data_IF_532700400368
#
_entry.id   IF_532700400368
#
_cell.length_a   1.000
_cell.length_b   1.000
_cell.length_c   1.000
_cell.angle_alpha   90.00
_cell.angle_beta   90.00
_cell.angle_gamma   90.00
#
_symmetry.space_group_name_H-M   'P 1'
#
loop_
_entity.id
_entity.type
_entity.pdbx_description
1 polymer ?
#
# COMPACT_ATOMS: atom_id res chain seq x y z
N UNK A 1 3.98 13.17 27.82
CA UNK A 1 2.77 13.68 27.98
C UNK A 1 1.63 12.87 28.23
N UNK A 2 1.09 11.65 26.81
CA UNK A 2 0.17 11.26 27.14
C UNK A 2 -0.27 10.26 28.58
N UNK A 3 1.20 9.86 29.38
CA UNK A 3 0.72 9.25 30.37
C UNK A 3 -0.72 10.03 31.54
N UNK A 4 -0.71 11.48 31.72
CA UNK A 4 -1.42 11.97 32.49
C UNK A 4 -2.89 11.65 31.39
N UNK A 5 -3.39 11.46 30.70
CA UNK A 5 -4.82 11.24 29.88
C UNK A 5 -5.35 9.85 31.12
N UNK A 6 -7.25 10.38 31.37
CA UNK A 6 -7.60 9.29 32.00
C UNK A 6 -7.88 8.05 31.33
N UNK A 7 -7.45 6.78 32.03
CA UNK A 7 -7.93 6.18 31.18
C UNK A 7 -9.62 5.83 31.64
N UNK A 8 -9.66 4.24 30.73
CA UNK A 8 -10.93 4.06 30.62
C UNK A 8 -11.70 3.01 31.91
N UNK A 9 -11.25 3.15 33.08
CA UNK A 9 -11.45 1.86 33.85
C UNK A 9 -11.98 3.10 35.49
N UNK A 10 -12.26 4.28 35.36
CA UNK A 10 -13.17 5.17 36.10
C UNK A 10 -15.02 4.85 36.41
N UNK A 11 -14.99 3.96 37.60
CA UNK A 11 -15.98 3.59 37.49
C UNK A 11 -17.19 5.16 37.86
N UNK A 12 -18.09 5.08 37.80
CA UNK A 12 -19.25 6.15 38.61
C UNK A 12 -19.12 6.66 40.21
N UNK A 13 -18.85 8.14 40.02
CA UNK A 13 -19.14 9.36 38.94
C UNK A 13 -18.40 9.57 38.36
N UNK A 14 -16.58 9.25 38.61
CA UNK A 14 -15.70 9.43 37.70
C UNK A 14 -15.66 9.26 36.29
N UNK A 15 -16.33 8.28 35.50
CA UNK A 15 -16.34 7.82 34.54
C UNK A 15 -17.47 9.30 33.59
N UNK A 16 -18.19 9.78 34.11
CA UNK A 16 -18.70 11.26 33.76
C UNK A 16 -17.90 12.33 33.27
N UNK A 17 -16.89 12.64 34.69
CA UNK A 17 -15.93 13.36 34.06
C UNK A 17 -14.82 13.21 33.13
N UNK A 18 -14.24 11.63 33.04
CA UNK A 18 -13.58 11.34 32.00
C UNK A 18 -14.17 11.10 30.79
N UNK A 19 -14.77 11.24 30.59
CA UNK A 19 -16.13 11.18 29.41
C UNK A 19 -16.06 12.56 28.46
N UNK A 20 -16.53 13.92 29.70
CA UNK A 20 -16.61 14.98 29.54
C UNK A 20 -15.28 15.68 29.01
N UNK A 21 -14.20 15.41 29.75
CA UNK A 21 -12.69 15.83 29.43
C UNK A 21 -12.23 15.68 27.75
N UNK A 22 -12.76 14.33 27.34
CA UNK A 22 -12.23 13.84 25.54
C UNK A 22 -13.41 14.54 24.73
N UNK A 23 -14.44 14.62 25.37
CA UNK A 23 -15.37 15.21 24.59
C UNK A 23 -15.23 16.62 24.44
N UNK A 24 -14.51 17.55 25.25
CA UNK A 24 -14.50 18.92 25.41
C UNK A 24 -12.84 19.15 24.90
N UNK A 25 -12.14 18.04 24.60
CA UNK A 25 -10.59 18.42 24.04
C UNK A 25 -11.03 18.16 22.38
N UNK A 26 -12.30 17.28 22.12
CA UNK A 26 -11.95 16.93 20.56
C UNK A 26 -11.77 17.86 19.53
N UNK A 27 -11.60 19.11 20.18
CA UNK A 27 -12.01 19.90 18.99
C UNK A 27 -10.47 20.80 19.08
N UNK A 28 -9.60 20.49 20.15
CA UNK A 28 -8.45 20.96 20.94
C UNK A 28 -7.48 20.31 20.45
N UNK A 29 -6.43 21.06 20.11
CA UNK A 29 -4.58 20.70 19.41
C UNK A 29 -4.15 20.17 20.94
N UNK A 30 -4.37 18.79 21.09
CA UNK A 30 -4.18 18.01 22.12
C UNK A 30 -3.50 16.66 22.27
N UNK A 31 -2.91 16.28 20.62
CA UNK A 31 -2.64 15.26 19.83
C UNK A 31 -1.05 15.64 19.48
N UNK A 32 0.26 14.94 19.85
CA UNK A 32 1.25 15.83 19.07
C UNK A 32 1.42 15.08 17.69
N UNK A 33 1.60 16.00 16.71
CA UNK A 33 2.22 15.37 15.29
C UNK A 33 3.50 15.33 14.99
N UNK A 34 4.31 14.82 14.07
CA UNK A 34 5.19 14.83 13.40
C UNK A 34 5.21 16.01 12.46
N UNK A 35 4.07 15.83 12.10
CA UNK A 35 3.75 16.40 10.57
C UNK A 35 4.29 18.20 10.31
N UNK A 36 5.10 18.95 9.33
CA UNK A 36 6.07 19.76 9.75
C UNK A 36 7.13 20.42 10.09
N UNK A 37 7.23 19.30 10.99
CA UNK A 37 8.71 19.15 11.84
C UNK A 37 8.12 19.52 13.30
N UNK A 38 6.54 19.09 13.33
CA UNK A 38 5.86 19.10 14.68
C UNK A 38 4.70 19.83 15.40
N UNK A 39 3.55 19.48 15.30
CA UNK A 39 2.36 20.44 15.78
C UNK A 39 1.93 19.24 16.91
N UNK A 40 1.23 20.44 17.70
CA UNK A 40 -0.43 19.99 18.01
C UNK A 40 -1.94 20.08 16.99
N UNK A 41 -2.45 18.60 16.98
CA UNK A 41 -3.57 18.81 16.38
C UNK A 41 -4.59 18.47 17.27
N UNK A 42 -5.74 18.71 16.59
CA UNK A 42 -7.21 18.02 17.18
C UNK A 42 -7.66 16.62 16.99
N UNK A 43 -7.72 15.87 17.60
CA UNK A 43 -8.31 14.32 17.54
C UNK A 43 -9.18 14.11 15.95
N UNK A 44 -10.20 15.16 15.70
CA UNK A 44 -10.90 15.13 14.51
C UNK A 44 -9.88 15.09 13.64
N UNK A 45 -9.14 16.11 13.15
CA UNK A 45 -7.63 16.18 11.87
C UNK A 45 -6.65 14.83 12.44
N UNK A 46 -6.35 14.39 13.05
CA UNK A 46 -5.65 13.49 13.35
C UNK A 46 -5.51 12.45 13.18
N UNK A 47 -4.65 11.73 12.13
CA UNK A 47 -4.70 10.42 11.46
C UNK A 47 -4.40 9.15 12.34
N UNK A 48 -4.74 8.59 12.84
CA UNK A 48 -4.36 7.38 13.77
C UNK A 48 -4.00 5.72 12.57
N UNK A 49 -2.58 5.69 13.03
CA UNK A 49 -2.40 4.19 12.43
C UNK A 49 -1.99 3.45 13.72
N UNK A 50 -2.49 2.41 13.25
CA UNK A 50 -2.49 0.87 14.79
C UNK A 50 -1.08 0.69 14.57
N UNK A 51 -0.46 1.04 15.84
CA UNK A 51 0.91 0.49 16.28
C UNK A 51 0.82 -1.45 15.92
N UNK A 52 -0.48 -1.98 16.11
CA UNK A 52 -0.72 -3.25 16.20
C UNK A 52 -0.05 -3.98 14.58
N UNK A 53 -0.35 -2.67 13.27
CA UNK A 53 0.42 -3.48 12.24
C UNK A 53 1.55 -3.37 12.13
N UNK A 54 2.48 -4.46 11.50
CA UNK A 54 3.75 -4.95 11.30
C UNK A 54 4.20 -3.75 9.92
N UNK A 55 4.86 -2.78 10.39
CA UNK A 55 5.47 -1.79 9.18
C UNK A 55 4.72 -0.32 9.35
N UNK A 56 3.75 -0.59 10.73
CA UNK A 56 3.02 0.83 10.72
C UNK A 56 3.62 1.99 10.74
N UNK A 57 5.03 2.33 10.66
CA UNK A 57 5.74 2.87 11.17
C UNK A 57 6.07 3.63 9.48
N UNK A 58 6.58 3.04 8.94
CA UNK A 58 6.82 3.00 7.48
C UNK A 58 5.25 3.89 6.69
N UNK A 59 4.21 3.31 7.20
CA UNK A 59 2.99 4.45 6.71
C UNK A 59 3.25 5.10 7.08
N UNK A 60 3.04 5.31 8.61
CA UNK A 60 2.84 6.79 9.42
C UNK A 60 4.43 7.59 8.67
N UNK A 61 4.72 7.17 8.92
CA UNK A 61 6.58 8.13 8.08
C UNK A 61 5.92 8.46 6.42
N UNK A 62 6.18 7.93 5.30
CA UNK A 62 5.24 8.09 4.32
C UNK A 62 3.93 9.17 4.45
N UNK A 63 2.84 9.14 4.83
CA UNK A 63 1.74 10.31 5.39
C UNK A 63 1.98 11.62 5.81
N UNK A 64 3.45 11.46 6.96
CA UNK A 64 3.87 12.80 7.25
C UNK A 64 4.38 13.51 6.21
N UNK A 65 5.23 12.50 5.59
CA UNK A 65 5.87 13.12 4.32
C UNK A 65 5.04 13.83 3.43
N UNK A 66 3.70 13.24 3.01
CA UNK A 66 2.67 13.68 2.40
C UNK A 66 2.15 14.71 2.79
N UNK A 67 2.15 15.19 4.49
CA UNK A 67 1.75 16.28 5.15
C UNK A 67 0.48 15.63 6.26
N UNK A 68 -0.16 14.32 6.08
CA UNK A 68 -1.12 14.25 7.12
C UNK A 68 -1.13 14.15 8.37
N UNK A 69 -1.58 15.14 9.17
CA UNK A 69 -1.53 14.62 10.67
C UNK A 69 -1.42 13.28 11.09
N UNK A 70 -0.40 12.74 11.53
CA UNK A 70 -0.53 11.41 11.90
C UNK A 70 0.09 11.28 12.89
N UNK A 71 -0.52 10.46 13.86
CA UNK A 71 -0.42 10.52 15.84
C UNK A 71 -0.57 9.48 15.75
N UNK A 72 1.18 8.83 17.09
CA UNK A 72 1.11 7.47 17.60
C UNK A 72 0.31 7.92 19.01
N UNK A 73 -0.97 7.58 19.56
CA UNK A 73 -1.45 7.62 20.72
C UNK A 73 -1.63 5.86 21.62
N UNK A 74 -0.88 6.43 22.65
CA UNK A 74 -1.70 4.88 23.54
C UNK A 74 -3.19 4.72 23.22
N UNK A 75 -3.45 3.24 23.19
CA UNK A 75 -4.63 2.44 22.75
C UNK A 75 -5.49 3.22 23.79
N UNK A 76 -5.46 3.27 25.06
CA UNK A 76 -6.30 4.16 26.19
C UNK A 76 -6.99 5.66 25.60
N UNK A 77 -5.87 6.31 25.05
CA UNK A 77 -6.49 7.29 24.77
C UNK A 77 -6.80 7.59 23.69
N UNK A 78 -6.69 6.86 22.49
CA UNK A 78 -7.50 6.45 21.38
C UNK A 78 -9.16 6.08 21.64
N UNK A 79 -9.51 4.95 22.91
CA UNK A 79 -10.72 4.14 23.38
C UNK A 79 -11.18 5.16 23.82
N UNK A 80 -10.59 6.28 24.83
CA UNK A 80 -11.05 7.15 25.33
C UNK A 80 -11.99 8.13 24.10
N UNK A 81 -11.41 8.51 23.29
CA UNK A 81 -12.42 9.25 22.25
C UNK A 81 -13.05 8.51 21.65
N UNK A 82 -13.04 7.54 21.17
CA UNK A 82 -14.11 6.68 20.25
C UNK A 82 -15.09 6.07 21.37
N UNK A 83 -15.25 6.42 22.80
CA UNK A 83 -16.06 5.94 23.66
C UNK A 83 -16.73 7.08 23.83
N UNK A 84 -16.64 8.62 22.95
CA UNK A 84 -17.71 9.98 23.02
C UNK A 84 -18.10 10.15 21.64
N UNK A 85 -17.95 9.24 20.82
CA UNK A 85 -17.73 9.05 19.11
C UNK A 85 -17.17 10.35 18.90
N UNK A 86 -15.55 10.91 19.75
CA UNK A 86 -15.30 11.79 18.67
C UNK A 86 -13.75 11.00 18.34
N UNK A 87 -13.66 9.80 17.86
CA UNK A 87 -12.42 9.03 17.19
C UNK A 87 -11.45 9.71 16.19
N UNK A 88 -10.80 9.51 16.36
CA UNK A 88 -9.00 9.37 15.22
C UNK A 88 -9.44 9.40 14.12
N UNK A 89 -9.13 9.96 13.18
CA UNK A 89 -9.12 9.52 11.71
C UNK A 89 -8.67 7.92 11.42
N UNK A 90 -9.33 6.86 11.62
CA UNK A 90 -8.02 5.90 11.30
C UNK A 90 -7.82 6.17 9.59
N UNK A 91 -6.65 5.31 9.53
CA UNK A 91 -5.40 5.26 8.70
C UNK A 91 -5.89 3.95 8.16
N UNK A 92 -7.39 3.35 7.20
CA UNK A 92 -7.76 2.31 6.51
C UNK A 92 -7.34 2.03 4.94
N UNK A 93 -6.97 0.43 4.67
CA UNK A 93 -6.18 0.19 3.79
C UNK A 93 -7.09 0.95 2.45
N UNK A 94 -8.27 1.19 2.01
CA UNK A 94 -9.10 1.79 1.49
C UNK A 94 -9.30 3.31 1.10
N UNK A 95 -8.64 3.92 2.35
CA UNK A 95 -8.44 5.33 2.15
C UNK A 95 -7.10 5.57 1.83
N UNK A 96 -6.11 4.58 2.62
CA UNK A 96 -4.45 4.75 1.81
C UNK A 96 -4.66 4.98 0.36
N UNK A 97 -4.99 3.88 -0.29
CA UNK A 97 -5.42 3.95 -2.29
C UNK A 97 -5.73 4.80 -2.51
N UNK A 98 -6.95 5.64 -1.66
CA UNK A 98 -8.05 6.84 -2.27
C UNK A 98 -6.11 8.00 -2.20
N UNK A 99 -5.64 8.07 -1.14
CA UNK A 99 -4.94 8.90 -0.41
C UNK A 99 -3.98 9.25 -1.66
N UNK A 100 -3.22 7.92 -2.21
CA UNK A 100 -1.91 7.65 -3.08
C UNK A 100 -2.33 7.78 -4.44
N UNK A 101 -3.50 7.60 -4.91
CA UNK A 101 -4.57 7.83 -6.09
C UNK A 101 -4.74 9.20 -6.91
N UNK A 102 -5.01 10.08 -5.98
CA UNK A 102 -5.51 11.23 -5.94
C UNK A 102 -4.10 12.35 -6.69
N UNK A 103 -2.90 12.38 -6.22
CA UNK A 103 -2.02 12.92 -6.38
C UNK A 103 -0.91 12.46 -6.41
N UNK A 104 0.12 12.49 -7.05
CA UNK A 104 1.50 11.72 -7.28
C UNK A 104 2.46 12.64 -5.83
N UNK A 105 2.55 11.07 -4.86
CA UNK A 105 3.18 11.75 -3.72
C UNK A 105 4.77 11.82 -3.32
N UNK A 106 5.07 12.55 -2.88
CA UNK A 106 6.57 12.54 -2.63
C UNK A 106 7.44 11.59 -1.44
N UNK A 107 6.59 11.12 -1.12
CA UNK A 107 6.74 10.23 -0.24
C UNK A 107 6.92 8.45 -0.69
N UNK A 108 6.65 8.20 -1.70
CA UNK A 108 6.88 7.09 -2.66
C UNK A 108 8.06 7.32 -3.54
N UNK A 109 9.16 8.45 -4.15
CA UNK A 109 10.28 9.28 -4.10
C UNK A 109 11.19 8.52 -3.38
N UNK A 110 12.28 7.45 -4.05
CA UNK A 110 13.27 7.12 -3.53
C UNK A 110 13.44 6.09 -2.55
N UNK A 111 11.87 5.47 -2.22
CA UNK A 111 12.14 4.30 -1.05
C UNK A 111 11.23 2.91 -1.50
N UNK A 112 12.33 2.31 -1.98
CA UNK A 112 11.26 0.75 -2.30
C UNK A 112 10.61 0.64 -1.34
N UNK A 113 11.61 -0.24 -0.33
CA UNK A 113 10.50 -0.98 0.93
C UNK A 113 9.41 -0.18 1.84
N UNK A 114 9.54 1.29 1.62
CA UNK A 114 8.49 1.52 1.87
C UNK A 114 7.48 1.70 1.11
N UNK A 115 7.69 1.82 -0.21
CA UNK A 115 6.43 1.91 -1.17
C UNK A 115 5.64 0.01 -0.97
N UNK A 116 6.92 -1.29 -0.75
CA UNK A 116 6.34 -2.14 -0.77
C UNK A 116 5.28 -2.58 0.82
N UNK A 117 5.70 -1.45 1.79
CA UNK A 117 4.91 -1.44 2.68
C UNK A 117 3.48 -1.06 2.99
N UNK A 118 3.19 -0.55 1.96
CA UNK A 118 2.16 0.54 1.69
C UNK A 118 1.53 -0.01 0.57
N UNK A 119 1.73 -0.95 -0.20
CA UNK A 119 1.52 -2.18 -1.34
C UNK A 119 0.94 -3.01 0.11
N UNK A 120 1.50 -3.68 0.63
CA UNK A 120 0.99 -4.84 1.65
C UNK A 120 -0.22 -4.50 2.17
N UNK A 121 0.16 -2.72 2.59
CA UNK A 121 -1.02 -2.27 3.60
C UNK A 121 -2.13 -2.28 2.84
N UNK A 122 -2.49 -1.83 1.68
CA UNK A 122 -3.12 -1.70 0.57
C UNK A 122 -3.80 -2.85 -0.01
N UNK A 123 -2.80 -3.86 0.60
CA UNK A 123 -3.73 -5.20 0.13
C UNK A 123 -4.51 -5.97 1.29
N UNK A 124 -4.26 -5.60 2.24
CA UNK A 124 -4.33 -6.37 3.90
C UNK A 124 -5.62 -6.92 4.27
N UNK A 125 -6.62 -6.19 3.26
CA UNK A 125 -8.11 -5.95 3.33
C UNK A 125 -8.62 -6.79 2.32
N UNK A 126 -7.85 -6.97 1.28
CA UNK A 126 -8.17 -7.90 -0.04
C UNK A 126 -8.17 -8.58 0.14
N UNK A 127 -9.28 -10.34 -0.13
CA UNK A 127 -8.61 -11.71 -0.20
C UNK A 127 -8.53 -12.45 -1.54
N UNK A 128 -7.04 -12.88 -1.29
CA UNK A 128 -6.37 -13.58 -2.54
C UNK A 128 -7.15 -14.43 -3.62
N UNK A 129 -7.58 -15.46 -2.06
CA UNK A 129 -8.34 -16.85 -2.75
C UNK A 129 -9.68 -16.34 -3.28
N UNK A 130 -10.40 -15.48 -2.81
CA UNK A 130 -11.84 -15.37 -3.89
C UNK A 130 -12.45 -15.98 -4.58
N UNK A 131 -13.44 -16.45 -4.82
CA UNK A 131 -14.22 -16.65 -5.60
C UNK A 131 -14.40 -15.67 -7.05
N UNK A 132 -14.39 -16.37 -7.90
CA UNK A 132 -15.05 -15.34 -8.98
C UNK A 132 -16.62 -14.60 -8.67
N UNK A 133 -16.73 -13.64 -9.27
CA UNK A 133 -18.04 -13.21 -9.34
C UNK A 133 -18.46 -13.20 -7.80
N UNK A 134 -17.77 -13.00 -6.74
CA UNK A 134 -18.08 -12.75 -5.46
C UNK A 134 -17.85 -11.47 -4.93
N UNK A 135 -18.24 -10.65 -4.04
CA UNK A 135 -17.77 -9.37 -3.57
C UNK A 135 -16.67 -9.31 -3.59
N UNK A 136 -15.77 -9.75 -2.74
CA UNK A 136 -14.15 -10.07 -2.10
C UNK A 136 -13.38 -10.01 -3.80
N UNK A 137 -13.83 -10.67 -4.70
CA UNK A 137 -13.00 -10.62 -6.01
C UNK A 137 -13.72 -9.29 -6.66
N UNK A 138 -14.91 -8.55 -7.06
CA UNK A 138 -14.81 -7.47 -7.50
C UNK A 138 -14.04 -6.57 -6.55
N UNK A 139 -13.70 -5.99 -5.37
CA UNK A 139 -12.83 -5.42 -4.52
C UNK A 139 -11.79 -5.09 -5.06
N UNK A 140 -11.27 -5.96 -5.78
CA UNK A 140 -9.79 -5.54 -6.75
C UNK A 140 -9.78 -5.06 -7.66
N UNK A 141 -10.83 -4.19 -8.15
CA UNK A 141 -10.78 -3.08 -8.87
C UNK A 141 -10.73 -2.01 -8.10
N UNK A 142 -10.46 -1.59 -7.20
CA UNK A 142 -10.35 -0.79 -6.23
C UNK A 142 -8.54 -0.49 -6.45
N UNK A 143 -7.82 -1.71 -7.04
CA UNK A 143 -6.30 -1.21 -7.13
C UNK A 143 -5.83 -0.27 -8.47
N UNK A 144 -6.86 -0.37 -9.27
CA UNK A 144 -6.97 0.78 -10.49
C UNK A 144 -6.41 1.77 -10.58
N UNK A 145 -4.94 2.64 -10.85
CA UNK A 145 -4.43 3.70 -10.51
C UNK A 145 -4.14 3.72 -9.44
N UNK A 146 -3.63 3.04 -8.55
CA UNK A 146 -2.89 3.20 -7.27
C UNK A 146 -1.13 2.99 -7.66
N UNK A 147 -0.21 4.26 -7.87
CA UNK A 147 1.06 4.08 -7.72
C UNK A 147 2.59 3.28 -7.46
N UNK A 148 2.01 2.48 -6.82
CA UNK A 148 2.55 1.15 -5.94
C UNK A 148 3.11 0.10 -6.48
N UNK A 149 3.38 -0.19 -7.63
CA UNK A 149 3.72 -1.39 -8.16
C UNK A 149 5.05 -1.59 -8.09
N UNK A 150 6.28 -2.51 -7.46
CA UNK A 150 7.47 -2.24 -7.76
C UNK A 150 7.90 -2.59 -8.94
N UNK A 151 8.85 -2.47 -9.61
CA UNK A 151 9.10 -3.23 -10.60
C UNK A 151 10.86 -3.34 -10.44
N UNK A 152 11.36 -4.54 -11.58
CA UNK A 152 12.41 -4.59 -11.31
C UNK A 152 13.65 -3.95 -11.70
N UNK A 153 13.19 -2.30 -12.32
CA UNK A 153 14.01 -1.40 -12.40
C UNK A 153 14.24 -0.09 -11.49
N UNK A 154 13.63 -0.60 -10.33
CA UNK A 154 14.12 -0.12 -9.01
C UNK A 154 12.69 1.24 -9.46
N UNK A 155 11.79 1.07 -10.83
CA UNK A 155 10.50 2.15 -10.57
C UNK A 155 9.50 1.63 -10.04
N UNK A 156 8.95 2.81 -10.03
CA UNK A 156 6.95 2.40 -8.96
C UNK A 156 6.00 2.81 -9.81
N UNK A 157 4.98 1.36 -10.47
CA UNK A 157 4.14 1.58 -11.64
C UNK A 157 3.06 1.87 -10.88
N UNK A 158 2.05 2.19 -11.63
CA UNK A 158 0.60 2.13 -11.29
C UNK A 158 -0.01 0.77 -11.66
N UNK A 159 -1.17 0.49 -10.84
CA UNK A 159 -1.75 -0.60 -11.95
C UNK A 159 -2.73 -0.06 -12.44
N UNK A 160 -2.82 -0.60 -13.72
CA UNK A 160 -3.02 -0.65 -14.97
C UNK A 160 -4.92 -0.83 -14.92
N UNK A 161 -5.58 -0.52 -16.07
CA UNK A 161 -6.80 -1.59 -15.96
C UNK A 161 -6.32 -2.65 -16.94
N UNK A 162 -7.23 -3.75 -16.86
CA UNK A 162 -7.25 -5.47 -17.14
C UNK A 162 -6.93 -4.79 -18.86
N UNK A 163 -7.41 -4.08 -19.42
CA UNK A 163 -7.17 -3.63 -21.13
C UNK A 163 -6.23 -2.76 -21.43
N UNK A 164 -5.40 -2.58 -19.95
CA UNK A 164 -3.91 -1.64 -20.45
C UNK A 164 -2.65 -2.36 -21.57
N UNK A 165 -2.68 -1.69 -22.64
CA UNK A 165 -1.68 -2.10 -23.35
C UNK A 165 -0.18 -1.96 -22.58
N UNK A 166 0.12 -1.74 -21.35
CA UNK A 166 1.24 -1.36 -20.64
C UNK A 166 1.42 -2.51 -19.61
N UNK A 167 1.35 -3.90 -19.68
CA UNK A 167 1.61 -4.96 -18.97
C UNK A 167 2.26 -4.91 -18.21
N UNK A 168 2.25 -5.41 -16.50
CA UNK A 168 2.95 -5.69 -16.00
C UNK A 168 3.32 -7.28 -15.48
N UNK A 169 4.28 -7.82 -15.35
CA UNK A 169 4.72 -9.11 -15.58
C UNK A 169 5.15 -9.76 -14.42
N UNK A 170 4.28 -11.11 -14.08
CA UNK A 170 5.28 -11.42 -12.47
C UNK A 170 6.40 -12.62 -12.86
N UNK A 171 6.75 -12.75 -12.61
CA UNK A 171 7.96 -14.03 -13.32
C UNK A 171 9.15 -14.52 -11.74
N UNK A 172 9.30 -15.65 -12.19
CA UNK A 172 10.55 -16.22 -11.79
C UNK A 172 12.07 -15.29 -11.52
N UNK A 173 12.92 -15.57 -10.23
CA UNK A 173 13.95 -15.07 -10.96
C UNK A 173 14.33 -15.32 -12.33
N UNK A 174 14.62 -16.63 -13.09
CA UNK A 174 14.97 -17.10 -14.40
C UNK A 174 14.03 -15.97 -15.56
N UNK A 175 13.31 -16.21 -15.39
CA UNK A 175 12.65 -15.46 -16.56
C UNK A 175 12.47 -13.99 -16.25
N UNK A 176 12.88 -13.31 -15.38
CA UNK A 176 13.52 -12.00 -14.68
C UNK A 176 14.92 -11.77 -15.45
N UNK A 177 15.78 -12.70 -15.48
CA UNK A 177 17.16 -12.50 -16.10
C UNK A 177 17.07 -12.76 -17.46
N UNK A 178 16.33 -13.93 -18.17
CA UNK A 178 16.35 -14.01 -19.37
C UNK A 178 15.65 -12.78 -20.05
N UNK A 179 14.68 -12.09 -19.52
CA UNK A 179 13.94 -10.75 -19.94
C UNK A 179 14.71 -9.21 -19.68
N UNK A 180 15.84 -9.57 -18.68
CA UNK A 180 16.55 -8.53 -18.06
C UNK A 180 16.43 -6.76 -19.49
N UNK A 181 16.16 -7.04 -20.50
CA UNK A 181 16.62 -5.77 -21.53
C UNK A 181 14.40 -5.16 -21.18
N UNK A 182 13.65 -5.67 -20.35
CA UNK A 182 12.70 -5.21 -19.81
C UNK A 182 11.85 -5.06 -18.78
N UNK A 183 12.87 -4.91 -17.73
CA UNK A 183 13.11 -4.85 -16.43
C UNK A 183 12.30 -3.95 -16.16
N UNK A 184 11.50 -2.93 -16.65
CA UNK A 184 10.29 -2.01 -16.38
C UNK A 184 8.89 -2.28 -16.54
N UNK A 185 9.08 -3.31 -17.19
CA UNK A 185 7.58 -4.68 -17.43
C UNK A 185 7.59 -5.58 -16.32
N UNK A 186 8.48 -5.86 -15.51
CA UNK A 186 8.98 -6.83 -14.68
C UNK A 186 8.75 -6.64 -13.01
N UNK A 187 7.78 -7.13 -12.72
CA UNK A 187 7.36 -6.79 -11.60
C UNK A 187 8.46 -7.69 -10.50
N UNK A 188 9.06 -6.68 -9.53
CA UNK A 188 10.12 -6.84 -8.27
C UNK A 188 10.14 -8.42 -7.62
N UNK A 189 10.96 -9.19 -7.70
CA UNK A 189 11.04 -10.56 -7.40
C UNK A 189 11.20 -10.72 -5.98
N UNK A 190 11.55 -9.76 -5.22
CA UNK A 190 11.84 -9.49 -4.06
C UNK A 190 10.87 -9.15 -3.35
N UNK A 191 9.79 -9.25 -3.75
CA UNK A 191 8.75 -8.95 -2.72
C UNK A 191 8.35 -10.16 -1.35
N UNK A 192 7.65 -9.33 -1.10
CA UNK A 192 7.00 -10.49 0.16
C UNK A 192 5.92 -11.88 -0.28
N UNK A 193 6.11 -12.83 0.65
CA UNK A 193 4.98 -13.85 -0.42
C UNK A 193 3.25 -13.27 0.01
N UNK A 194 3.34 -12.44 0.85
CA UNK A 194 1.77 -12.23 0.78
C UNK A 194 1.51 -11.39 -0.16
N UNK A 195 2.40 -10.67 -0.81
CA UNK A 195 1.65 -9.84 -1.82
C UNK A 195 2.28 -10.62 -2.90
N UNK A 196 3.08 -11.36 -3.68
CA UNK A 196 3.12 -12.39 -4.32
C UNK A 196 2.20 -13.23 -4.39
N UNK A 197 1.70 -13.49 -3.24
CA UNK A 197 -0.03 -14.33 -3.49
C UNK A 197 -1.29 -13.53 -4.09
N UNK A 198 -1.43 -12.06 -3.97
CA UNK A 198 -2.22 -11.33 -4.19
C UNK A 198 -1.88 -11.05 -6.30
N UNK A 199 -0.65 -10.79 -6.23
CA UNK A 199 0.05 -10.64 -7.48
C UNK A 199 -0.70 -12.37 -9.06
N UNK A 200 -0.55 -13.42 -7.97
CA UNK A 200 -0.84 -14.51 -8.56
C UNK A 200 -2.31 -15.04 -8.85
N UNK A 201 -3.12 -14.14 -7.88
CA UNK A 201 -4.45 -14.03 -7.57
C UNK A 201 -4.99 -14.12 -9.00
N UNK A 202 -6.11 -14.94 -9.33
CA UNK A 202 -7.43 -14.40 -10.35
C UNK A 202 -7.73 -13.29 -10.54
N UNK A 203 -8.52 -12.94 -9.23
CA UNK A 203 -8.80 -11.70 -8.92
C UNK A 203 -8.03 -10.42 -9.40
N UNK A 204 -6.58 -9.97 -8.79
CA UNK A 204 -6.39 -8.70 -9.36
C UNK A 204 -6.20 -9.21 -10.53
N UNK A 205 -5.56 -10.12 -11.11
CA UNK A 205 -5.76 -10.22 -12.94
C UNK A 205 -7.06 -9.97 -13.65
N UNK A 206 -8.07 -10.29 -13.08
CA UNK A 206 -9.07 -10.04 -13.97
C UNK A 206 -9.55 -8.56 -13.84
N UNK A 207 -8.79 -7.53 -13.06
CA UNK A 207 -9.31 -6.03 -13.02
C UNK A 207 -7.57 -5.45 -13.89
N UNK A 208 -7.03 -5.91 -13.12
CA UNK A 208 -5.99 -5.07 -13.37
C UNK A 208 -4.92 -5.52 -14.82
N UNK A 209 -3.85 -5.12 -15.27
CA UNK A 209 -2.72 -5.05 -16.01
C UNK A 209 -1.89 -6.34 -15.58
N UNK A 210 -1.96 -6.58 -14.41
CA UNK A 210 -1.03 -7.62 -13.96
C UNK A 210 -0.93 -8.61 -14.34
N UNK A 211 0.15 -9.64 -15.09
CA UNK A 211 0.13 -11.11 -15.45
C UNK A 211 0.99 -12.15 -15.13
N UNK A 212 0.76 -13.55 -15.06
CA UNK A 212 1.52 -14.20 -14.98
C UNK A 212 2.14 -14.09 -15.99
N UNK A 213 3.50 -14.34 -16.11
CA UNK A 213 4.33 -15.03 -17.34
C UNK A 213 3.54 -15.85 -17.87
N UNK A 214 3.16 -16.44 -18.71
CA UNK A 214 3.09 -17.31 -19.80
C UNK A 214 3.93 -17.14 -21.14
N UNK A 215 4.67 -18.69 -21.20
CA UNK A 215 5.32 -19.42 -22.51
C UNK A 215 4.96 -18.48 -23.42
N UNK A 216 3.93 -18.34 -23.85
CA UNK A 216 3.17 -17.48 -25.36
C UNK A 216 4.04 -15.85 -24.78
N UNK A 217 3.75 -15.57 -23.55
CA UNK A 217 4.19 -13.95 -23.13
C UNK A 217 5.94 -13.84 -23.56
N UNK A 218 6.42 -14.53 -22.76
CA UNK A 218 7.66 -15.33 -23.06
C UNK A 218 8.39 -14.77 -24.63
N UNK A 219 7.54 -16.07 -25.34
CA UNK A 219 8.25 -16.02 -27.05
C UNK A 219 7.89 -14.49 -27.70
N UNK A 220 6.55 -13.88 -27.65
CA UNK A 220 6.42 -12.59 -27.72
C UNK A 220 7.54 -11.64 -27.33
N UNK A 221 7.96 -11.40 -26.15
CA UNK A 221 8.87 -10.91 -25.33
C UNK A 221 10.61 -11.30 -25.75
N UNK A 222 10.68 -12.43 -26.32
CA UNK A 222 11.89 -13.19 -27.12
C UNK A 222 12.41 -11.93 -28.09
N UNK A 223 11.37 -11.35 -29.34
CA UNK A 223 12.07 -10.99 -30.38
C UNK A 223 12.26 -9.26 -30.03
N UNK A 224 12.02 -8.74 -28.53
CA UNK A 224 12.97 -7.73 -28.28
C UNK A 224 14.05 -7.42 -27.37
N UNK A 225 13.96 -8.73 -26.90
CA UNK A 225 15.18 -8.85 -25.84
C UNK A 225 16.29 -9.77 -26.88
N UNK A 226 16.33 -10.76 -28.10
CA UNK A 226 17.15 -11.38 -28.53
C UNK A 226 17.48 -10.20 -29.56
N UNK A 227 18.27 -10.68 -30.97
CA UNK A 227 19.45 -9.77 -31.78
C UNK A 227 18.31 -9.90 -32.94
N UNK A 228 17.66 -8.88 -33.41
CA UNK A 228 16.89 -9.01 -34.65
C UNK A 228 16.93 -10.13 -35.36
N UNK A 229 18.35 -9.92 -35.91
CA UNK A 229 18.88 -10.98 -36.75
C UNK A 229 18.60 -12.28 -36.66
N UNK A 230 17.86 -12.32 -35.49
CA UNK A 230 18.05 -14.01 -34.92
C UNK A 230 16.78 -14.98 -35.41
N UNK A 231 15.62 -14.23 -35.51
CA UNK A 231 14.49 -14.54 -35.96
C UNK A 231 14.17 -14.93 -37.07
N UNK A 232 13.94 -16.54 -37.31
CA UNK A 232 13.47 -17.15 -38.27
C UNK A 232 14.59 -17.83 -38.72
N UNK A 233 15.48 -17.84 -38.63
CA UNK A 233 16.96 -18.85 -38.35
C UNK A 233 17.19 -20.06 -37.55
N UNK A 234 17.76 -21.16 -37.87
CA UNK A 234 17.41 -22.67 -37.34
C UNK A 234 19.16 -22.23 -36.55
N UNK A 235 20.32 -21.74 -37.21
CA UNK A 235 21.41 -22.00 -36.48
C UNK A 235 21.71 -20.18 -36.32
N UNK A 236 22.24 -19.40 -35.34
CA UNK A 236 23.10 -18.03 -35.20
C UNK A 236 24.04 -18.07 -34.44
N UNK A 237 25.03 -17.02 -34.83
CA UNK A 237 26.82 -17.34 -34.39
C UNK A 237 26.84 -16.30 -32.85
N UNK A 238 26.39 -17.54 -31.53
CA UNK A 238 26.21 -16.39 -30.52
C UNK A 238 27.31 -15.11 -30.22
N UNK A 239 28.28 -14.02 -30.61
CA UNK A 239 29.15 -13.20 -30.08
C UNK A 239 28.50 -12.69 -28.60
N UNK A 240 28.91 -13.69 -28.02
CA UNK A 240 28.87 -13.35 -26.24
C UNK A 240 30.24 -11.85 -26.28
#
# INVERSE_FOLDING_TARGET
YYMVWPGETAQEPWGSLVRRVYADTAGLPVLWSLVGGGRWVSPQEARYVSDEWEHGNDVAMALLEDGEAVVQVPRKVYCGYEAVQCSLLDVIPSWLRQHYKASPRKSLKGSRERAVHLLRFCLSDLTWDCKPKSKAFDAHACLVGLPLVPVSDGSLRPFGPHSDPQLLMVGSPLECELLAALRSRIVDVSLPASVGDHFGSEALQAYTNVRQLTPGMVADCLGQVLPQGWKGKSEVVWKA
#
